data_IF_550421206417
#
_entry.id   IF_550421206417
#
_cell.length_a   1.000
_cell.length_b   1.000
_cell.length_c   1.000
_cell.angle_alpha   90.00
_cell.angle_beta   90.00
_cell.angle_gamma   90.00
#
_symmetry.space_group_name_H-M   'P 1'
#
loop_
_entity.id
_entity.type
_entity.pdbx_description
1 polymer ?
#
# COMPACT_ATOMS: atom_id res chain seq x y z
N UNK A 1 18.54 -21.31 -35.79
CA UNK A 1 19.07 -20.94 -34.95
C UNK A 1 18.43 -20.37 -33.96
N UNK A 2 17.73 -21.19 -33.06
CA UNK A 2 16.66 -20.47 -32.53
C UNK A 2 17.67 -20.71 -30.75
N UNK A 3 18.12 -19.37 -30.04
CA UNK A 3 18.51 -19.44 -28.32
C UNK A 3 18.79 -17.93 -28.15
N UNK A 4 17.16 -17.40 -27.78
CA UNK A 4 17.36 -16.33 -27.30
C UNK A 4 16.36 -16.33 -26.02
N UNK A 5 15.10 -17.22 -26.13
CA UNK A 5 13.99 -16.98 -25.10
C UNK A 5 14.34 -17.45 -23.85
N UNK A 6 15.14 -18.06 -22.96
CA UNK A 6 15.33 -18.85 -22.13
C UNK A 6 15.72 -18.05 -21.12
N UNK A 7 16.61 -16.94 -21.57
CA UNK A 7 17.70 -15.71 -20.89
C UNK A 7 16.77 -15.05 -19.69
N UNK A 8 15.33 -14.62 -20.25
CA UNK A 8 14.13 -13.65 -19.67
C UNK A 8 14.14 -14.41 -18.59
N UNK A 9 13.26 -15.66 -19.01
CA UNK A 9 12.34 -16.26 -17.87
C UNK A 9 13.18 -16.59 -16.59
N UNK A 10 14.42 -17.30 -16.74
CA UNK A 10 15.08 -17.95 -16.00
C UNK A 10 15.32 -16.55 -14.53
N UNK A 11 15.86 -15.12 -15.12
CA UNK A 11 15.87 -14.26 -14.36
C UNK A 11 15.19 -13.71 -14.03
N UNK A 12 13.36 -13.48 -14.28
CA UNK A 12 12.49 -13.86 -13.69
C UNK A 12 11.92 -14.35 -12.02
N UNK A 13 12.23 -15.55 -12.81
CA UNK A 13 12.38 -16.80 -11.69
C UNK A 13 12.87 -16.30 -10.32
N UNK A 14 14.10 -16.40 -10.57
CA UNK A 14 15.39 -16.63 -9.38
C UNK A 14 15.28 -14.95 -8.43
N UNK A 15 14.57 -14.10 -8.88
CA UNK A 15 14.25 -12.59 -8.49
C UNK A 15 13.15 -13.06 -7.36
N UNK A 16 11.91 -13.49 -8.15
CA UNK A 16 10.79 -14.43 -7.33
C UNK A 16 10.85 -15.15 -5.91
N UNK A 17 11.89 -16.45 -6.55
CA UNK A 17 12.47 -16.71 -5.33
C UNK A 17 13.04 -16.39 -4.32
N UNK A 18 13.96 -15.63 -4.31
CA UNK A 18 14.68 -14.57 -4.08
C UNK A 18 13.51 -13.57 -2.62
N UNK A 19 12.68 -13.07 -3.64
CA UNK A 19 11.67 -12.29 -2.65
C UNK A 19 11.28 -13.20 -1.74
N UNK A 20 10.38 -14.16 -2.31
CA UNK A 20 9.66 -15.29 -1.73
C UNK A 20 10.49 -15.63 -0.39
N UNK A 21 11.81 -15.55 -0.45
CA UNK A 21 13.00 -16.21 0.86
C UNK A 21 12.45 -15.00 1.56
N UNK A 22 13.04 -13.95 1.06
CA UNK A 22 13.26 -12.92 1.93
C UNK A 22 11.99 -12.77 2.84
N UNK A 23 10.74 -12.38 2.27
CA UNK A 23 9.42 -12.42 2.92
C UNK A 23 9.34 -13.58 4.20
N UNK A 24 10.01 -14.71 3.69
CA UNK A 24 9.70 -16.09 4.68
C UNK A 24 10.67 -15.44 6.46
N UNK A 25 11.77 -14.94 5.74
CA UNK A 25 12.86 -14.61 6.56
C UNK A 25 12.17 -13.46 7.96
N UNK A 26 11.50 -12.32 6.79
CA UNK A 26 11.17 -11.45 7.39
C UNK A 26 9.68 -11.86 8.53
N UNK A 27 9.25 -12.88 8.01
CA UNK A 27 8.07 -12.98 8.58
C UNK A 27 8.42 -13.45 10.17
N UNK A 28 9.64 -14.70 9.85
CA UNK A 28 9.94 -15.09 11.42
C UNK A 28 10.65 -14.10 12.07
N UNK A 29 11.35 -13.61 11.77
CA UNK A 29 11.95 -12.07 12.27
C UNK A 29 10.92 -11.31 13.22
N UNK A 30 10.10 -10.75 12.05
CA UNK A 30 8.73 -9.58 13.11
C UNK A 30 8.18 -10.19 14.06
N UNK A 31 7.52 -11.66 13.85
CA UNK A 31 6.76 -12.59 14.58
C UNK A 31 7.21 -12.20 15.93
N UNK A 32 8.68 -12.53 16.26
CA UNK A 32 9.39 -12.93 17.35
C UNK A 32 8.80 -11.30 18.26
N UNK A 33 8.89 -10.07 17.66
CA UNK A 33 9.29 -8.79 18.26
C UNK A 33 7.60 -8.18 18.31
N UNK A 34 6.78 -8.39 17.31
CA UNK A 34 5.24 -8.27 17.32
C UNK A 34 3.86 -9.10 16.73
N UNK A 35 3.65 -10.40 17.97
CA UNK A 35 2.52 -11.32 17.62
C UNK A 35 1.88 -11.05 16.28
N UNK A 36 1.23 -9.51 16.38
CA UNK A 36 0.22 -9.22 15.30
C UNK A 36 0.32 -8.99 14.09
N UNK A 37 1.95 -9.22 13.75
CA UNK A 37 2.04 -9.43 12.43
C UNK A 37 1.81 -10.62 11.73
N UNK A 38 1.09 -11.65 11.99
CA UNK A 38 0.31 -12.84 11.32
C UNK A 38 -0.67 -12.57 10.51
N UNK A 39 -1.37 -11.34 11.40
CA UNK A 39 -2.31 -11.23 10.20
C UNK A 39 -2.08 -10.09 8.78
N UNK A 40 -0.89 -10.22 8.48
CA UNK A 40 -0.35 -9.16 7.41
C UNK A 40 0.24 -10.04 6.21
N UNK A 41 -0.29 -10.06 5.26
CA UNK A 41 -0.01 -10.96 3.85
C UNK A 41 1.39 -10.77 3.43
N UNK A 42 1.87 -11.40 2.54
CA UNK A 42 3.14 -11.34 1.84
C UNK A 42 3.27 -10.62 0.68
N UNK A 43 2.17 -9.91 0.40
CA UNK A 43 2.32 -9.01 -0.43
C UNK A 43 2.50 -7.57 -0.10
N UNK A 44 1.67 -7.06 1.38
CA UNK A 44 2.57 -6.05 2.06
C UNK A 44 4.18 -6.12 2.23
N UNK A 45 4.48 -7.29 3.23
CA UNK A 45 5.45 -7.65 3.56
C UNK A 45 6.76 -7.71 2.25
N UNK A 46 5.99 -7.86 0.91
CA UNK A 46 6.87 -7.65 -0.33
C UNK A 46 7.36 -6.26 -0.28
N UNK A 47 6.12 -5.18 -0.15
CA UNK A 47 6.30 -3.80 -0.63
C UNK A 47 7.16 -3.44 0.32
N UNK A 48 7.50 -4.06 1.87
CA UNK A 48 8.90 -2.98 2.52
C UNK A 48 10.20 -3.64 2.50
N UNK A 49 10.13 -4.96 1.72
CA UNK A 49 11.24 -5.54 1.27
C UNK A 49 11.80 -4.79 0.03
N UNK A 50 10.88 -4.70 -0.89
CA UNK A 50 11.23 -3.63 -1.89
C UNK A 50 11.52 -1.90 -1.73
N UNK A 51 10.79 -1.70 -1.15
CA UNK A 51 11.40 -0.55 -0.57
C UNK A 51 12.93 -0.25 0.22
N UNK A 52 13.22 -1.26 0.45
CA UNK A 52 14.27 -1.22 1.55
C UNK A 52 15.60 -2.35 0.22
N UNK A 53 15.23 -2.36 -0.47
CA UNK A 53 16.23 -3.01 -1.67
C UNK A 53 16.24 -4.45 -1.44
N UNK A 54 15.49 -5.41 -0.51
CA UNK A 54 15.41 -6.42 0.07
C UNK A 54 16.49 -6.99 1.56
N UNK A 55 16.47 -5.66 2.06
CA UNK A 55 17.59 -5.82 3.51
C UNK A 55 16.44 -5.95 4.11
N UNK A 56 16.42 -7.54 4.90
CA UNK A 56 15.79 -7.93 6.14
C UNK A 56 15.42 -6.98 7.22
N UNK A 57 16.87 -6.33 7.77
CA UNK A 57 16.31 -6.14 8.94
C UNK A 57 15.84 -4.31 8.71
N UNK A 58 16.65 -4.16 7.95
CA UNK A 58 15.74 -2.77 7.78
C UNK A 58 14.55 -2.50 7.20
N UNK A 59 14.04 -3.56 6.64
CA UNK A 59 12.68 -3.84 6.29
C UNK A 59 12.02 -4.18 7.10
N UNK A 60 12.15 -5.45 7.96
CA UNK A 60 11.26 -5.30 9.73
C UNK A 60 11.47 -4.39 10.71
N UNK A 61 12.58 -3.44 10.45
CA UNK A 61 12.48 -2.14 11.13
C UNK A 61 11.55 -1.34 11.03
N UNK A 62 11.33 -1.11 9.33
CA UNK A 62 10.42 0.15 8.87
C UNK A 62 8.97 -0.64 9.21
N UNK A 63 8.41 -2.02 9.00
CA UNK A 63 7.42 -2.42 8.52
C UNK A 63 6.67 -2.70 10.69
N UNK A 64 7.88 -2.74 11.29
CA UNK A 64 7.48 -2.76 12.83
C UNK A 64 7.14 -1.41 13.67
N UNK A 65 7.72 -0.50 12.83
CA UNK A 65 7.48 1.04 13.00
C UNK A 65 5.60 1.45 12.35
N UNK A 66 5.91 0.74 10.96
CA UNK A 66 4.19 1.05 10.24
C UNK A 66 3.10 -0.06 10.73
N UNK A 67 3.55 -0.96 12.06
CA UNK A 67 2.19 -2.02 12.30
C UNK A 67 1.82 -0.46 13.35
N UNK A 68 2.71 -0.16 14.32
CA UNK A 68 2.80 0.35 15.26
C UNK A 68 1.73 1.89 15.11
N UNK A 69 2.19 2.48 13.88
CA UNK A 69 1.53 3.49 13.76
C UNK A 69 0.41 3.05 13.06
N UNK A 70 -0.21 2.34 12.20
CA UNK A 70 -1.04 1.72 11.93
C UNK A 70 -2.07 1.96 12.93
N UNK A 71 -2.23 1.00 13.53
CA UNK A 71 -2.67 0.63 15.11
C UNK A 71 -3.50 1.92 15.78
N UNK A 72 -2.13 2.82 16.06
CA UNK A 72 -2.62 4.18 16.34
C UNK A 72 -3.58 4.85 15.27
N UNK A 73 -3.33 4.74 14.10
CA UNK A 73 -3.89 5.75 13.30
C UNK A 73 -5.20 5.21 12.92
N UNK A 74 -5.34 3.71 12.60
CA UNK A 74 -6.75 3.04 12.03
C UNK A 74 -7.33 2.33 12.93
N UNK A 75 -7.29 2.49 14.07
CA UNK A 75 -7.77 1.70 15.77
C UNK A 75 -8.61 0.48 14.92
N UNK A 76 -10.02 1.21 14.28
CA UNK A 76 -10.62 0.13 13.81
C UNK A 76 -10.87 -0.97 12.29
N UNK A 77 -9.53 -0.67 12.03
CA UNK A 77 -8.44 -1.42 11.02
C UNK A 77 -9.73 -0.63 9.39
N UNK A 78 -10.45 0.12 9.35
CA UNK A 78 -10.85 1.02 8.55
C UNK A 78 -11.22 2.11 8.85
N UNK A 79 -11.27 3.42 8.01
CA UNK A 79 -11.69 5.03 7.70
C UNK A 79 -13.27 4.91 7.76
N UNK A 80 -14.02 4.83 8.05
CA UNK A 80 -15.59 5.36 7.55
C UNK A 80 -15.21 6.49 6.58
N UNK A 81 -16.49 6.75 5.88
CA UNK A 81 -16.57 7.87 5.40
C UNK A 81 -16.95 8.77 6.17
N UNK A 82 -17.58 8.59 7.50
CA UNK A 82 -18.05 9.78 8.29
C UNK A 82 -16.59 10.53 8.65
N UNK A 83 -16.15 9.92 9.07
CA UNK A 83 -14.62 10.64 9.32
C UNK A 83 -13.98 11.44 8.03
N UNK A 84 -14.27 11.21 6.99
CA UNK A 84 -13.73 11.72 5.65
C UNK A 84 -14.83 13.20 5.12
N UNK A 85 -15.76 13.57 5.97
CA UNK A 85 -17.16 14.23 5.10
C UNK A 85 -16.53 15.57 4.60
N UNK A 86 -15.50 15.90 4.96
CA UNK A 86 -15.84 17.48 4.24
C UNK A 86 -14.80 17.21 3.35
N UNK A 87 -13.78 16.33 2.98
CA UNK A 87 -12.94 15.77 1.77
C UNK A 87 -13.42 14.92 1.06
N UNK A 88 -14.97 14.52 1.30
CA UNK A 88 -15.71 13.88 -0.02
C UNK A 88 -16.65 15.20 -0.13
N UNK A 89 -17.02 16.04 0.47
CA UNK A 89 -17.81 17.19 0.19
C UNK A 89 -17.48 18.00 -0.91
N UNK A 90 -15.52 18.00 -0.92
CA UNK A 90 -15.07 18.88 -1.19
C UNK A 90 -14.94 18.61 -2.72
N UNK A 91 -14.82 17.37 -2.92
CA UNK A 91 -15.26 16.58 -4.10
C UNK A 91 -13.95 16.95 -5.25
N UNK A 92 -12.92 16.63 -4.05
CA UNK A 92 -11.40 17.28 -4.95
C UNK A 92 -10.53 15.55 -5.74
N UNK A 93 -10.51 14.80 -5.28
CA UNK A 93 -10.21 13.69 -5.76
C UNK A 93 -11.02 12.64 -6.16
N UNK A 94 -10.28 12.05 -7.30
CA UNK A 94 -10.99 11.44 -8.01
C UNK A 94 -9.91 10.00 -8.44
N UNK A 95 -10.62 8.89 -8.53
CA UNK A 95 -9.39 7.70 -9.29
C UNK A 95 -10.05 7.68 -10.82
N UNK A 96 -9.16 8.02 -11.98
CA UNK A 96 -9.65 7.97 -13.05
C UNK A 96 -8.87 6.59 -14.15
N UNK A 97 -9.45 5.53 -13.70
CA UNK A 97 -8.48 4.36 -14.79
C UNK A 97 -7.08 4.37 -13.83
N UNK A 98 -6.35 3.66 -15.10
CA UNK A 98 -5.16 3.45 -15.08
C UNK A 98 -4.19 3.95 -16.37
N UNK A 99 -2.49 4.36 -16.19
CA UNK A 99 -2.07 4.32 -16.97
C UNK A 99 -1.48 3.06 -17.78
N UNK A 100 -0.68 3.53 -19.33
CA UNK A 100 -0.14 2.31 -20.16
C UNK A 100 0.26 0.92 -19.72
N UNK A 101 0.65 1.32 -18.50
CA UNK A 101 1.41 -0.07 -17.62
C UNK A 101 0.55 -0.46 -16.46
N UNK A 102 -1.34 -0.14 -16.05
CA UNK A 102 -1.86 -0.82 -15.54
C UNK A 102 -2.21 0.12 -13.98
N UNK A 103 -1.20 0.95 -13.45
CA UNK A 103 -0.76 2.01 -12.30
C UNK A 103 -1.91 2.96 -12.52
N UNK A 104 -2.72 2.78 -11.04
CA UNK A 104 -4.03 3.65 -11.00
C UNK A 104 -3.80 5.00 -11.10
N UNK A 105 -4.09 5.78 -11.76
CA UNK A 105 -3.91 7.17 -11.64
C UNK A 105 -5.22 7.73 -10.88
N UNK A 106 -4.41 8.77 -9.63
CA UNK A 106 -5.54 10.08 -8.65
C UNK A 106 -5.42 11.13 -9.16
N UNK A 107 -6.59 11.99 -9.71
CA UNK A 107 -6.48 13.42 -10.30
C UNK A 107 -7.10 13.93 -8.87
N UNK A 108 -5.78 15.02 -8.76
CA UNK A 108 -6.72 16.35 -7.32
C UNK A 108 -7.14 17.55 -8.48
N UNK A 109 -8.06 17.93 -7.88
CA UNK A 109 -8.28 18.97 -8.45
C UNK A 109 -8.07 20.25 -7.22
N UNK A 110 -6.67 20.94 -7.35
CA UNK A 110 -6.27 21.80 -6.07
C UNK A 110 -6.85 22.96 -5.93
N UNK A 111 -8.18 23.67 -7.01
CA UNK A 111 -8.80 24.58 -6.93
C UNK A 111 -10.32 24.05 -5.96
N UNK A 112 -10.61 23.22 -5.89
CA UNK A 112 -11.32 22.85 -4.36
C UNK A 112 -11.10 23.00 -2.93
N UNK A 113 -9.75 22.48 -3.10
CA UNK A 113 -8.97 22.48 -1.48
C UNK A 113 -9.31 23.71 -0.53
N UNK A 114 -10.35 23.71 -0.11
CA UNK A 114 -10.99 24.54 1.20
C UNK A 114 -10.48 23.83 2.48
N UNK A 115 -9.51 24.80 3.43
CA UNK A 115 -8.91 24.43 4.26
C UNK A 115 -9.90 24.43 5.81
N UNK A 116 -10.14 23.51 6.62
CA UNK A 116 -11.24 23.63 7.68
C UNK A 116 -10.35 22.86 9.07
N UNK A 117 -10.99 23.30 10.22
CA UNK A 117 -10.51 22.58 11.25
C UNK A 117 -10.68 21.23 11.02
N UNK A 118 -9.36 20.17 11.67
CA UNK A 118 -8.79 19.08 11.70
C UNK A 118 -8.95 18.58 9.70
N UNK A 119 -8.80 19.26 9.02
CA UNK A 119 -8.40 18.86 7.24
C UNK A 119 -7.09 18.18 7.57
N UNK A 120 -6.33 18.47 7.89
CA UNK A 120 -5.04 17.84 7.86
C UNK A 120 -5.47 16.60 7.95
N UNK A 121 -5.92 16.17 9.06
CA UNK A 121 -5.99 14.25 9.82
C UNK A 121 -7.21 13.97 8.84
N UNK A 122 -8.18 14.48 8.28
CA UNK A 122 -9.19 14.07 7.48
C UNK A 122 -8.34 13.86 6.17
N UNK A 123 -7.64 14.57 5.35
CA UNK A 123 -6.79 14.58 3.93
C UNK A 123 -5.69 13.51 4.10
N UNK A 124 -5.01 13.02 5.63
CA UNK A 124 -3.75 12.12 5.55
C UNK A 124 -5.23 10.82 5.80
N UNK A 125 -6.14 10.93 6.55
CA UNK A 125 -7.39 9.60 6.23
C UNK A 125 -7.51 9.13 4.69
N UNK A 126 -8.40 10.11 4.45
CA UNK A 126 -8.53 9.95 2.70
C UNK A 126 -7.15 9.27 1.86
N UNK A 127 -5.90 9.88 2.21
CA UNK A 127 -4.90 9.15 1.50
C UNK A 127 -4.54 7.98 1.95
N UNK A 128 -4.38 7.84 3.01
CA UNK A 128 -4.78 6.18 3.68
C UNK A 128 -5.69 5.29 2.76
N UNK A 129 -6.78 5.90 2.80
CA UNK A 129 -7.90 5.09 2.62
C UNK A 129 -7.86 4.60 0.90
N UNK A 130 -7.47 5.78 0.28
CA UNK A 130 -7.03 5.83 -1.06
C UNK A 130 -5.81 5.00 -1.72
N UNK A 131 -4.71 5.03 -0.90
CA UNK A 131 -3.54 3.93 -1.20
C UNK A 131 -3.78 2.27 -0.71
N UNK A 132 -4.71 2.17 0.42
CA UNK A 132 -5.60 1.01 0.57
C UNK A 132 -6.15 0.23 -0.45
N UNK A 133 -7.31 0.92 -0.67
CA UNK A 133 -8.29 0.15 -2.25
C UNK A 133 -7.11 0.22 -3.66
N UNK A 134 -5.75 1.00 -3.66
CA UNK A 134 -4.98 1.07 -4.74
C UNK A 134 -4.10 -0.20 -4.96
N UNK A 135 -4.10 -0.78 -3.64
CA UNK A 135 -3.37 -1.58 -3.15
C UNK A 135 -3.66 -3.01 -3.30
N UNK A 136 -5.29 -3.66 -3.09
CA UNK A 136 -6.04 -5.00 -3.70
C UNK A 136 -5.72 -4.65 -5.58
N UNK A 137 -4.85 -5.46 -5.40
CA UNK A 137 -4.83 -6.10 -6.99
C UNK A 137 -6.32 -6.41 -7.12
N UNK A 138 -6.94 -6.01 -7.90
CA UNK A 138 -8.91 -6.53 -8.19
C UNK A 138 -9.97 -5.95 -7.02
N UNK A 139 -9.74 -4.87 -7.04
CA UNK A 139 -11.94 -4.81 -6.30
C UNK A 139 -11.54 -3.34 -7.04
N UNK A 140 -13.40 -3.39 -7.55
CA UNK A 140 -14.05 -2.11 -8.33
C UNK A 140 -14.00 -0.83 -7.63
N UNK A 141 -13.37 -0.06 -7.94
CA UNK A 141 -12.74 1.53 -6.99
C UNK A 141 -14.29 2.44 -7.39
N UNK A 142 -15.22 1.99 -8.06
CA UNK A 142 -16.24 2.88 -8.77
C UNK A 142 -17.71 3.11 -7.33
N UNK A 143 -17.35 2.81 -6.05
CA UNK A 143 -17.97 2.67 -4.83
C UNK A 143 -18.21 3.52 -4.19
N UNK A 144 -16.80 4.64 -4.18
CA UNK A 144 -16.61 5.78 -3.30
C UNK A 144 -16.93 7.06 -3.51
N UNK A 145 -16.21 6.91 -5.59
CA UNK A 145 -15.92 8.38 -6.07
C UNK A 145 -16.81 8.21 -7.38
N UNK A 146 -17.94 8.11 -7.23
CA UNK A 146 -18.82 8.01 -8.52
C UNK A 146 -19.75 8.83 -8.33
#
# INVERSE_FOLDING_TARGET
>A
MMMSSNNMECSGKAKEEEEITKISLMRSLVETRDPSSKEVDDMTMRRFLRARELDVEKASSMFLKYLKWRRSFVPNGFISPSELTHEIQQNKMFLQGSDKKGRPISVLLAARHFQHNGGLDEFKRTSFSLFSLSGCDNLDINLLFG
#
